data_IF_094965700214
#
_entry.id   IF_094965700214
#
_cell.length_a   1.000
_cell.length_b   1.000
_cell.length_c   1.000
_cell.angle_alpha   90.00
_cell.angle_beta   90.00
_cell.angle_gamma   90.00
#
_symmetry.space_group_name_H-M   'P 1'
#
loop_
_entity.id
_entity.type
_entity.pdbx_description
1 polymer ?
#
# COMPACT_ATOMS: atom_id res chain seq x y z
N UNK A 1 2.84 -19.88 -30.54
CA UNK A 1 3.70 -19.98 -31.86
C UNK A 1 4.85 -21.17 -31.48
N UNK A 2 4.82 -22.63 -32.10
CA UNK A 2 5.21 -23.68 -32.16
C UNK A 2 6.23 -23.64 -30.88
N UNK A 3 6.39 -24.32 -29.63
CA UNK A 3 7.46 -24.63 -29.48
C UNK A 3 7.43 -25.94 -30.19
N UNK A 4 8.59 -26.10 -31.19
CA UNK A 4 9.00 -27.24 -31.81
C UNK A 4 10.15 -27.07 -32.65
N UNK A 5 11.30 -27.34 -32.52
CA UNK A 5 12.60 -27.91 -32.89
C UNK A 5 13.94 -27.28 -32.41
N UNK A 6 14.60 -28.66 -31.17
CA UNK A 6 15.47 -28.70 -31.11
C UNK A 6 16.21 -30.14 -30.48
N UNK A 7 15.44 -30.65 -31.98
CA UNK A 7 15.96 -32.56 -31.70
C UNK A 7 16.63 -32.87 -32.62
N UNK A 8 17.91 -32.70 -32.97
CA UNK A 8 18.91 -33.02 -34.36
C UNK A 8 19.71 -33.94 -33.15
N UNK A 9 19.03 -35.43 -33.52
CA UNK A 9 19.77 -36.94 -33.43
C UNK A 9 21.62 -36.29 -33.18
N UNK A 10 21.53 -36.85 -32.19
CA UNK A 10 23.23 -37.33 -32.20
C UNK A 10 23.02 -38.75 -32.56
N UNK A 11 23.45 -38.97 -33.69
CA UNK A 11 24.35 -40.22 -34.03
C UNK A 11 25.23 -40.37 -33.33
N UNK A 12 25.10 -41.54 -33.02
CA UNK A 12 25.80 -42.77 -32.19
C UNK A 12 26.45 -43.74 -33.33
N UNK A 13 27.55 -42.88 -33.78
CA UNK A 13 28.00 -43.94 -34.49
C UNK A 13 29.04 -44.85 -33.70
N UNK A 14 28.79 -45.53 -33.21
CA UNK A 14 29.86 -46.59 -32.92
C UNK A 14 30.48 -47.33 -33.65
N UNK A 15 31.77 -47.12 -34.27
CA UNK A 15 32.43 -47.91 -34.88
C UNK A 15 33.96 -48.33 -33.55
N UNK A 16 33.60 -49.08 -33.24
CA UNK A 16 34.40 -49.79 -32.61
C UNK A 16 34.74 -51.64 -32.62
N UNK A 17 35.66 -51.55 -33.93
CA UNK A 17 35.93 -52.84 -34.17
C UNK A 17 35.89 -54.19 -33.48
N UNK A 18 35.23 -55.20 -34.17
CA UNK A 18 35.24 -56.58 -33.70
C UNK A 18 35.13 -57.56 -34.55
N UNK A 19 36.35 -57.79 -34.49
CA UNK A 19 37.48 -59.48 -35.43
C UNK A 19 36.26 -60.04 -36.16
N UNK A 20 36.49 -59.79 -37.40
CA UNK A 20 36.00 -61.71 -38.17
C UNK A 20 36.84 -61.41 -39.69
N UNK A 21 37.78 -63.01 -39.80
CA UNK A 21 39.27 -62.46 -40.52
C UNK A 21 38.44 -62.45 -42.15
N UNK A 22 39.09 -61.83 -42.46
CA UNK A 22 38.99 -61.67 -44.12
C UNK A 22 39.85 -60.59 -44.58
N UNK A 23 40.80 -61.04 -45.28
CA UNK A 23 41.75 -59.66 -46.17
C UNK A 23 41.07 -58.88 -47.25
N UNK A 24 40.79 -57.42 -46.67
CA UNK A 24 40.37 -56.50 -47.00
C UNK A 24 40.49 -55.64 -46.73
N UNK A 25 41.59 -54.47 -46.72
CA UNK A 25 41.32 -53.16 -46.33
C UNK A 25 40.57 -52.71 -46.87
N UNK A 26 40.08 -51.93 -45.72
CA UNK A 26 38.88 -50.77 -45.93
C UNK A 26 39.82 -50.11 -47.05
N UNK A 27 38.69 -49.44 -48.29
CA UNK A 27 39.49 -48.50 -49.52
C UNK A 27 39.50 -47.42 -49.15
N UNK A 28 40.75 -46.50 -49.81
CA UNK A 28 41.23 -44.99 -49.54
C UNK A 28 40.03 -44.29 -49.46
N UNK A 29 38.84 -44.50 -50.03
CA UNK A 29 37.40 -44.05 -50.69
C UNK A 29 36.91 -44.40 -49.05
N UNK A 30 36.70 -45.45 -48.20
CA UNK A 30 36.38 -45.69 -47.10
C UNK A 30 36.65 -44.87 -45.85
N UNK A 31 38.13 -44.81 -45.97
CA UNK A 31 38.76 -44.25 -45.07
C UNK A 31 39.33 -42.65 -45.09
N UNK A 32 38.58 -42.37 -46.17
CA UNK A 32 38.35 -41.39 -46.75
C UNK A 32 37.09 -40.80 -45.46
N UNK A 33 36.49 -41.45 -46.17
CA UNK A 33 34.77 -40.88 -45.98
C UNK A 33 34.32 -40.71 -44.15
N UNK A 34 35.22 -42.43 -43.79
CA UNK A 34 35.17 -42.11 -42.16
C UNK A 34 36.03 -40.73 -41.39
N UNK A 35 37.31 -40.70 -42.15
CA UNK A 35 37.74 -39.21 -41.22
C UNK A 35 37.20 -37.88 -41.50
N UNK A 36 36.20 -37.49 -42.59
CA UNK A 36 35.45 -36.54 -42.89
C UNK A 36 34.18 -36.56 -42.49
N UNK A 37 33.86 -37.98 -41.70
CA UNK A 37 32.58 -37.44 -40.92
C UNK A 37 32.95 -37.60 -39.88
N UNK A 38 34.12 -38.32 -39.04
CA UNK A 38 34.78 -37.71 -37.48
C UNK A 38 35.35 -36.35 -37.57
N UNK A 39 35.23 -35.64 -38.94
CA UNK A 39 35.88 -34.53 -38.67
C UNK A 39 34.55 -33.21 -38.50
N UNK A 40 33.27 -33.61 -39.24
CA UNK A 40 32.00 -33.51 -39.18
C UNK A 40 31.75 -33.36 -37.95
N UNK A 41 31.74 -34.75 -36.78
CA UNK A 41 31.57 -34.48 -35.62
C UNK A 41 31.81 -33.54 -34.48
N UNK A 42 33.21 -33.45 -34.66
CA UNK A 42 34.18 -32.39 -34.02
C UNK A 42 33.66 -31.08 -33.85
N UNK A 43 33.63 -30.60 -35.69
CA UNK A 43 32.85 -29.00 -35.47
C UNK A 43 31.99 -29.11 -35.26
N UNK A 44 30.69 -29.98 -34.99
CA UNK A 44 29.96 -30.03 -34.72
C UNK A 44 29.94 -29.44 -32.83
N UNK A 45 30.70 -30.40 -32.20
CA UNK A 45 30.85 -29.95 -30.97
C UNK A 45 31.30 -28.84 -30.68
N UNK A 46 32.15 -28.26 -31.19
CA UNK A 46 33.07 -27.30 -30.80
C UNK A 46 31.86 -25.80 -31.47
N UNK A 47 31.02 -25.98 -32.35
CA UNK A 47 30.12 -25.53 -32.63
C UNK A 47 29.19 -24.92 -31.53
N UNK A 48 28.68 -25.99 -31.14
CA UNK A 48 27.68 -26.30 -29.43
C UNK A 48 28.44 -25.27 -28.39
N UNK A 49 29.52 -25.71 -28.16
CA UNK A 49 30.29 -25.19 -27.28
C UNK A 49 30.36 -23.15 -27.58
N UNK A 50 30.85 -23.13 -28.28
CA UNK A 50 31.43 -21.80 -28.96
C UNK A 50 29.49 -21.08 -29.27
N UNK A 51 28.86 -21.85 -29.45
CA UNK A 51 27.46 -20.49 -29.44
C UNK A 51 26.47 -20.80 -27.98
N UNK A 52 27.03 -21.67 -26.93
CA UNK A 52 26.82 -21.85 -26.27
C UNK A 52 27.43 -20.70 -24.83
N UNK A 53 29.05 -20.72 -25.15
CA UNK A 53 29.25 -19.15 -24.14
C UNK A 53 28.64 -18.30 -24.58
N UNK A 54 28.41 -17.90 -25.07
CA UNK A 54 27.49 -16.32 -25.38
C UNK A 54 26.07 -16.19 -24.29
N UNK A 55 25.64 -17.23 -24.58
CA UNK A 55 24.42 -17.03 -24.09
C UNK A 55 24.43 -17.71 -22.54
N UNK A 56 24.87 -18.20 -22.04
CA UNK A 56 25.07 -18.67 -20.61
C UNK A 56 25.89 -17.32 -19.98
N UNK A 57 26.56 -16.17 -20.80
CA UNK A 57 27.42 -15.42 -20.42
C UNK A 57 26.20 -14.00 -20.45
N UNK A 58 25.53 -14.21 -21.33
CA UNK A 58 24.10 -13.34 -21.23
C UNK A 58 23.32 -13.65 -20.02
N UNK A 59 22.92 -14.86 -19.93
CA UNK A 59 22.13 -15.43 -18.30
C UNK A 59 23.03 -14.64 -17.42
N UNK A 60 24.30 -14.87 -17.13
CA UNK A 60 25.36 -14.45 -15.82
C UNK A 60 24.95 -12.76 -15.86
N UNK A 61 25.11 -12.33 -16.69
CA UNK A 61 24.73 -10.62 -16.58
C UNK A 61 23.57 -10.40 -16.49
N UNK A 62 22.20 -10.96 -16.76
CA UNK A 62 21.15 -10.54 -16.57
C UNK A 62 21.18 -10.74 -14.92
N UNK A 63 21.19 -12.06 -14.76
CA UNK A 63 21.73 -12.17 -12.79
C UNK A 63 22.17 -11.74 -12.27
N UNK A 64 23.29 -11.23 -12.72
CA UNK A 64 24.03 -10.16 -11.95
C UNK A 64 22.93 -8.75 -11.94
N UNK A 65 22.58 -8.21 -12.90
CA UNK A 65 21.63 -7.25 -13.24
C UNK A 65 20.80 -7.02 -11.98
N UNK A 66 20.55 -8.29 -12.46
CA UNK A 66 18.57 -8.51 -11.31
C UNK A 66 18.92 -8.47 -9.79
N UNK A 67 19.99 -9.15 -9.29
CA UNK A 67 20.61 -9.20 -8.05
C UNK A 67 21.06 -7.78 -7.53
N UNK A 68 22.09 -7.36 -8.38
CA UNK A 68 22.16 -5.60 -8.03
C UNK A 68 21.00 -4.73 -7.97
N UNK A 69 20.04 -4.70 -8.74
CA UNK A 69 18.80 -4.07 -9.11
C UNK A 69 17.84 -4.68 -7.30
N UNK A 70 18.04 -5.54 -6.95
CA UNK A 70 17.30 -5.90 -5.54
C UNK A 70 18.09 -5.43 -4.12
N UNK A 71 19.27 -5.45 -4.25
CA UNK A 71 20.36 -4.85 -3.18
C UNK A 71 19.85 -2.98 -3.51
N UNK A 72 19.97 -2.65 -4.16
CA UNK A 72 19.43 -1.01 -4.78
C UNK A 72 18.10 -0.65 -4.07
N UNK A 73 16.88 -1.35 -4.13
CA UNK A 73 15.75 -1.50 -3.98
C UNK A 73 16.10 -1.75 -2.39
N UNK A 74 16.41 -3.00 -1.95
CA UNK A 74 16.44 -2.93 -0.35
C UNK A 74 16.86 -2.15 0.41
N UNK A 75 18.27 -1.62 0.18
CA UNK A 75 19.18 -1.11 0.78
C UNK A 75 18.52 0.26 1.86
N UNK A 76 17.47 1.43 0.64
CA UNK A 76 17.22 2.76 1.70
C UNK A 76 15.71 2.32 2.77
N UNK A 77 15.43 1.27 2.65
CA UNK A 77 14.11 1.07 3.33
C UNK A 77 14.46 -0.10 4.47
N UNK A 78 15.77 -0.97 4.21
CA UNK A 78 16.48 -1.86 5.54
C UNK A 78 16.51 -0.88 6.58
N UNK A 79 17.34 0.26 5.82
CA UNK A 79 18.00 1.16 7.02
C UNK A 79 16.81 2.23 7.80
N UNK A 80 15.94 2.12 7.08
CA UNK A 80 14.45 2.87 7.92
C UNK A 80 13.73 2.43 9.04
N UNK A 81 14.12 0.76 8.55
CA UNK A 81 13.10 -0.07 9.20
C UNK A 81 14.01 -0.45 9.97
N UNK A 82 14.86 -0.45 10.42
CA UNK A 82 15.81 -0.81 11.53
C UNK A 82 15.28 -0.32 12.87
N UNK A 83 15.08 1.06 13.07
CA UNK A 83 14.46 1.71 13.98
C UNK A 83 13.14 0.91 14.59
N UNK A 84 12.39 0.05 14.04
CA UNK A 84 11.23 -0.16 14.58
C UNK A 84 11.08 -1.23 15.28
N UNK A 85 10.19 -2.25 16.58
CA UNK A 85 10.26 -3.06 16.73
C UNK A 85 9.37 -4.10 16.75
N UNK A 86 8.06 -3.51 16.02
CA UNK A 86 6.68 -4.07 16.01
C UNK A 86 7.41 -5.29 14.91
N UNK A 87 6.51 -6.40 15.07
CA UNK A 87 6.99 -7.91 15.11
C UNK A 87 6.22 -7.89 13.52
N UNK A 88 5.39 -6.98 12.92
CA UNK A 88 4.93 -6.67 11.88
C UNK A 88 5.98 -6.27 10.58
N UNK A 89 6.06 -5.10 11.05
CA UNK A 89 7.63 -4.89 10.32
C UNK A 89 8.88 -5.68 10.64
N UNK A 90 9.46 -6.52 11.70
CA UNK A 90 10.28 -7.04 11.84
C UNK A 90 10.37 -8.43 10.51
N UNK A 91 8.96 -8.92 10.68
CA UNK A 91 8.63 -9.64 9.99
C UNK A 91 8.85 -9.82 8.19
N UNK A 92 8.23 -8.36 8.01
CA UNK A 92 8.77 -8.01 6.34
C UNK A 92 9.69 -7.62 5.81
N UNK A 93 10.68 -7.13 6.72
CA UNK A 93 11.86 -6.49 6.85
C UNK A 93 13.08 -8.41 6.87
N UNK A 94 12.82 -9.39 7.49
CA UNK A 94 13.47 -10.52 7.37
C UNK A 94 13.06 -11.10 5.76
N UNK A 95 11.53 -10.53 5.22
CA UNK A 95 11.40 -11.28 3.77
C UNK A 95 11.90 -10.79 2.93
N UNK A 96 11.85 -9.86 2.99
CA UNK A 96 13.00 -8.69 2.37
C UNK A 96 14.83 -9.11 1.96
N UNK A 97 14.77 -9.48 2.92
CA UNK A 97 16.67 -10.20 3.28
C UNK A 97 16.47 -11.19 2.91
N UNK A 98 15.72 -12.31 3.15
CA UNK A 98 15.43 -13.48 2.15
C UNK A 98 15.66 -13.26 0.09
N UNK A 99 14.34 -12.29 -0.23
CA UNK A 99 14.67 -12.00 -1.50
C UNK A 99 16.12 -11.53 -2.05
N UNK A 100 16.77 -10.75 -1.09
CA UNK A 100 18.04 -10.07 -1.56
C UNK A 100 19.25 -11.01 -1.47
N UNK A 101 19.06 -12.16 -0.49
CA UNK A 101 19.69 -13.33 0.15
C UNK A 101 19.71 -14.43 -1.31
N UNK A 102 18.41 -14.62 -1.65
CA UNK A 102 17.64 -15.66 -3.12
C UNK A 102 18.41 -15.18 -4.17
N UNK A 103 18.44 -13.40 -4.46
CA UNK A 103 18.89 -12.84 -5.56
C UNK A 103 20.40 -13.17 -6.21
N UNK A 104 20.80 -12.80 -4.98
CA UNK A 104 22.43 -12.82 -5.03
C UNK A 104 23.23 -14.78 -5.22
N UNK A 105 22.43 -15.47 -4.64
CA UNK A 105 22.88 -16.86 -4.14
C UNK A 105 22.68 -17.30 -5.73
N UNK A 106 21.42 -16.69 -6.43
CA UNK A 106 20.34 -16.82 -8.14
C UNK A 106 21.91 -16.57 -9.18
N UNK A 107 22.29 -15.35 -8.34
CA UNK A 107 23.33 -14.40 -9.63
C UNK A 107 24.75 -15.32 -9.39
N UNK A 108 25.37 -15.85 -8.36
CA UNK A 108 26.43 -16.27 -8.23
C UNK A 108 26.26 -17.95 -8.58
N UNK A 109 25.76 -18.49 -8.75
CA UNK A 109 25.09 -19.48 -9.58
C UNK A 109 24.90 -19.99 -10.99
N UNK A 110 24.55 -18.32 -11.78
CA UNK A 110 24.76 -18.24 -13.24
C UNK A 110 26.20 -18.08 -13.08
N UNK A 111 27.19 -17.13 -12.13
CA UNK A 111 28.49 -16.55 -12.67
C UNK A 111 29.43 -18.40 -12.66
N UNK A 112 29.08 -19.34 -11.84
CA UNK A 112 29.64 -19.99 -11.83
C UNK A 112 29.07 -21.28 -13.08
N UNK A 113 28.17 -20.75 -13.78
CA UNK A 113 28.01 -21.96 -15.06
C UNK A 113 28.81 -21.28 -16.04
N UNK A 114 28.88 -19.80 -15.96
CA UNK A 114 29.90 -18.72 -16.84
C UNK A 114 31.22 -19.20 -16.83
N UNK A 115 31.73 -19.25 -15.50
CA UNK A 115 33.33 -19.94 -15.59
C UNK A 115 33.39 -20.93 -15.99
N UNK A 116 32.22 -22.07 -15.33
CA UNK A 116 32.18 -23.71 -16.32
C UNK A 116 32.53 -23.45 -17.50
N UNK A 117 31.20 -22.90 -18.57
CA UNK A 117 31.56 -22.71 -20.01
C UNK A 117 32.74 -22.18 -20.49
N UNK A 118 33.44 -21.00 -19.91
CA UNK A 118 34.60 -20.50 -20.46
C UNK A 118 35.72 -21.61 -20.09
N UNK A 119 35.82 -21.94 -19.02
CA UNK A 119 36.76 -23.00 -18.96
C UNK A 119 36.86 -24.49 -20.16
N UNK A 120 35.58 -25.13 -20.28
CA UNK A 120 35.46 -26.08 -21.30
C UNK A 120 35.59 -26.27 -22.88
N UNK A 121 35.06 -23.91 -23.32
CA UNK A 121 35.65 -23.39 -24.31
C UNK A 121 37.22 -23.20 -24.69
N UNK A 122 37.98 -22.88 -23.26
CA UNK A 122 39.42 -23.05 -23.74
C UNK A 122 39.81 -24.53 -23.49
N UNK A 123 39.86 -24.93 -22.70
CA UNK A 123 39.99 -27.10 -22.86
C UNK A 123 39.90 -27.56 -24.16
N UNK A 124 38.75 -26.99 -25.12
CA UNK A 124 38.47 -27.72 -25.99
C UNK A 124 38.68 -26.96 -27.53
N UNK A 125 39.33 -25.95 -27.24
CA UNK A 125 39.83 -24.54 -28.49
C UNK A 125 40.61 -25.32 -29.24
N UNK A 126 41.89 -25.96 -29.01
CA UNK A 126 42.86 -26.72 -30.03
C UNK A 126 42.64 -28.34 -30.10
N UNK A 127 41.94 -29.15 -28.94
CA UNK A 127 41.71 -30.62 -28.84
C UNK A 127 41.24 -30.95 -30.47
N UNK A 128 41.40 -32.08 -30.57
CA UNK A 128 40.59 -32.75 -31.69
C UNK A 128 39.91 -34.06 -31.57
N UNK A 129 39.94 -34.51 -29.85
CA UNK A 129 39.42 -35.61 -29.20
C UNK A 129 38.08 -35.76 -29.24
N UNK A 130 37.33 -36.37 -29.85
CA UNK A 130 36.09 -36.51 -30.23
C UNK A 130 34.81 -36.67 -29.00
N UNK A 131 35.34 -37.38 -28.19
CA UNK A 131 34.92 -38.08 -26.67
C UNK A 131 34.80 -37.25 -25.96
N UNK A 132 36.38 -36.19 -25.68
CA UNK A 132 36.14 -35.15 -24.88
C UNK A 132 35.30 -33.80 -25.35
N UNK A 133 35.53 -33.42 -26.70
CA UNK A 133 34.56 -32.48 -27.44
C UNK A 133 32.86 -32.90 -27.05
N UNK A 134 32.36 -34.04 -27.87
CA UNK A 134 30.87 -34.31 -27.32
C UNK A 134 30.32 -34.21 -25.63
N UNK A 135 31.64 -34.56 -24.47
CA UNK A 135 31.27 -34.72 -23.58
C UNK A 135 31.12 -33.07 -22.70
N UNK A 136 32.15 -32.27 -23.40
CA UNK A 136 32.08 -30.75 -22.84
C UNK A 136 31.04 -30.38 -23.35
N UNK A 137 30.35 -30.65 -24.93
CA UNK A 137 29.57 -29.84 -25.60
C UNK A 137 27.99 -30.06 -24.65
N UNK A 138 27.63 -31.42 -24.26
CA UNK A 138 26.50 -32.09 -23.29
C UNK A 138 26.86 -31.06 -21.82
N UNK A 139 28.08 -30.84 -21.14
CA UNK A 139 28.26 -29.96 -20.23
C UNK A 139 28.40 -28.53 -20.17
N UNK A 140 28.31 -28.33 -21.39
CA UNK A 140 27.93 -26.85 -21.81
C UNK A 140 26.78 -26.44 -22.11
N UNK A 141 25.82 -27.40 -22.74
CA UNK A 141 24.16 -27.43 -22.49
C UNK A 141 23.89 -27.55 -21.34
N UNK A 142 24.18 -28.07 -20.73
CA UNK A 142 23.46 -28.50 -19.14
C UNK A 142 24.06 -26.96 -18.14
N UNK A 143 24.69 -26.37 -18.57
CA UNK A 143 25.32 -25.28 -18.09
C UNK A 143 24.69 -24.47 -18.56
N UNK A 144 23.88 -24.17 -19.70
CA UNK A 144 23.19 -23.40 -20.10
C UNK A 144 21.96 -23.16 -19.68
N UNK A 145 21.57 -24.43 -19.32
CA UNK A 145 19.86 -24.67 -18.92
C UNK A 145 20.11 -24.25 -17.56
N UNK A 146 21.08 -24.53 -16.45
CA UNK A 146 21.15 -23.88 -14.82
C UNK A 146 21.64 -22.71 -15.32
N UNK A 147 22.29 -21.67 -15.99
CA UNK A 147 22.14 -20.68 -15.91
C UNK A 147 20.75 -19.93 -16.12
N UNK A 148 19.83 -20.47 -17.19
CA UNK A 148 18.76 -19.88 -17.65
C UNK A 148 17.77 -19.80 -16.55
N UNK A 149 17.72 -20.89 -15.50
CA UNK A 149 17.26 -21.55 -14.36
C UNK A 149 17.49 -20.28 -13.37
N UNK A 150 18.60 -20.05 -13.22
CA UNK A 150 19.57 -19.00 -12.47
C UNK A 150 19.24 -17.84 -12.15
N UNK A 151 19.21 -17.29 -13.54
CA UNK A 151 18.59 -16.03 -14.05
C UNK A 151 17.31 -15.45 -13.89
N UNK A 152 16.45 -16.52 -14.85
CA UNK A 152 14.84 -16.69 -14.02
C UNK A 152 14.72 -16.69 -12.67
N UNK A 153 15.54 -17.29 -11.67
CA UNK A 153 15.38 -17.54 -10.59
C UNK A 153 15.46 -16.15 -9.71
N UNK A 154 16.60 -15.21 -9.86
CA UNK A 154 17.06 -13.79 -9.61
C UNK A 154 16.19 -12.90 -10.34
N UNK A 155 15.47 -12.82 -11.53
CA UNK A 155 14.33 -12.01 -11.92
C UNK A 155 13.04 -12.24 -10.83
N UNK A 156 12.65 -13.15 -10.75
CA UNK A 156 11.42 -13.55 -10.11
C UNK A 156 12.00 -12.80 -8.30
N UNK A 157 12.95 -13.16 -8.23
CA UNK A 157 13.18 -12.23 -6.53
C UNK A 157 13.37 -10.95 -6.76
N UNK A 158 13.73 -10.56 -8.06
CA UNK A 158 13.63 -8.72 -8.17
C UNK A 158 12.03 -8.46 -7.93
N UNK A 159 11.18 -9.29 -8.51
CA UNK A 159 9.81 -9.45 -8.43
C UNK A 159 9.10 -9.15 -7.38
N UNK A 160 9.13 -10.40 -6.67
CA UNK A 160 8.96 -10.60 -5.18
C UNK A 160 9.49 -9.61 -4.07
N UNK A 161 10.82 -9.01 -4.29
CA UNK A 161 11.21 -7.82 -3.68
C UNK A 161 11.06 -6.34 -3.64
N UNK A 162 10.15 -6.43 -4.63
CA UNK A 162 9.35 -5.24 -5.08
C UNK A 162 7.88 -5.14 -4.20
N UNK A 163 7.36 -6.55 -4.16
CA UNK A 163 6.05 -6.54 -3.20
C UNK A 163 6.37 -6.69 -1.74
N UNK A 164 7.41 -6.95 -1.56
CA UNK A 164 8.27 -7.30 -0.15
C UNK A 164 8.43 -5.74 0.89
N UNK A 165 9.13 -4.62 -0.24
CA UNK A 165 9.32 -3.53 -0.07
C UNK A 165 7.77 -2.58 0.20
N UNK A 166 7.03 -3.04 -0.93
CA UNK A 166 5.35 -2.43 -0.63
C UNK A 166 4.90 -2.95 0.34
N UNK A 167 4.99 -4.05 0.93
CA UNK A 167 4.38 -4.27 2.28
C UNK A 167 5.13 -4.19 3.26
N UNK A 168 6.72 -3.69 3.47
CA UNK A 168 7.41 -3.43 4.44
C UNK A 168 6.78 -2.32 4.91
N UNK A 169 6.81 -0.66 3.83
CA UNK A 169 6.72 -0.01 3.84
C UNK A 169 5.37 0.57 4.56
N UNK A 170 4.24 -0.50 3.70
CA UNK A 170 3.20 -0.33 4.87
C UNK A 170 2.76 -0.65 6.12
N UNK A 171 3.46 -1.54 6.41
CA UNK A 171 3.79 -1.98 8.32
C UNK A 171 4.61 -0.77 8.84
N UNK A 172 5.53 -0.26 8.26
CA UNK A 172 6.18 0.89 8.86
C UNK A 172 5.04 1.64 9.04
N UNK A 173 4.41 2.46 7.92
CA UNK A 173 3.33 3.57 8.30
C UNK A 173 2.28 2.98 9.35
N UNK A 174 1.92 1.90 9.39
CA UNK A 174 1.14 1.14 10.55
C UNK A 174 1.79 1.60 11.81
N UNK A 175 3.00 0.91 11.75
CA UNK A 175 3.79 1.34 13.24
C UNK A 175 3.87 2.59 13.47
N UNK A 176 3.99 3.73 13.43
CA UNK A 176 4.23 4.91 12.96
C UNK A 176 2.56 5.73 13.65
N UNK A 177 1.59 5.00 12.99
CA UNK A 177 0.33 5.77 13.17
C UNK A 177 -0.22 4.97 14.74
N UNK A 178 0.49 4.00 14.91
CA UNK A 178 0.26 3.21 16.42
C UNK A 178 1.13 3.77 17.59
N UNK A 179 2.04 4.39 17.05
CA UNK A 179 2.87 6.13 18.31
C UNK A 179 2.01 6.61 18.64
N UNK A 180 0.95 7.35 17.45
CA UNK A 180 -0.21 7.98 17.81
C UNK A 180 -1.38 7.31 18.84
N UNK A 181 -1.48 6.74 17.72
CA UNK A 181 -3.59 6.17 18.07
C UNK A 181 -3.20 4.93 18.62
N UNK A 182 -4.27 4.18 19.40
CA UNK A 182 -4.74 2.92 19.67
C UNK A 182 -5.67 3.21 19.30
N UNK A 183 -6.02 1.62 18.19
CA UNK A 183 -7.08 0.93 17.99
C UNK A 183 -8.17 0.54 19.04
N UNK A 184 -9.36 0.66 19.15
CA UNK A 184 -9.85 -0.08 20.62
C UNK A 184 -11.13 -0.83 19.76
N UNK A 185 -11.42 -2.10 20.22
CA UNK A 185 -12.96 -2.19 20.23
C UNK A 185 -14.13 -1.99 20.83
N UNK A 186 -15.52 -2.84 20.01
CA UNK A 186 -16.66 -2.02 20.76
C UNK A 186 -16.84 -1.99 22.16
N UNK A 187 -16.01 -3.01 22.84
CA UNK A 187 -15.80 -3.25 24.59
C UNK A 187 -14.73 -1.81 25.50
N UNK A 188 -14.20 -0.96 24.25
CA UNK A 188 -13.20 -0.44 24.78
C UNK A 188 -11.62 -1.13 24.97
N UNK A 189 -11.35 -2.63 24.44
CA UNK A 189 -9.96 -2.80 24.55
C UNK A 189 -9.26 -2.37 23.71
N UNK A 190 -8.13 -2.48 23.99
CA UNK A 190 -7.00 -2.12 22.92
C UNK A 190 -6.59 -3.44 21.64
N UNK A 191 -6.58 -3.17 20.48
CA UNK A 191 -6.43 -4.53 19.51
C UNK A 191 -4.63 -3.68 18.78
N UNK A 192 -4.79 -4.89 18.24
CA UNK A 192 -3.38 -4.51 17.33
C UNK A 192 -3.51 -3.74 16.51
N UNK A 193 -2.29 -3.03 16.25
CA UNK A 193 -2.10 -2.04 15.00
C UNK A 193 -2.71 -2.24 13.79
N UNK A 194 -2.44 -4.05 13.66
CA UNK A 194 -2.54 -4.40 12.09
C UNK A 194 -4.11 -4.57 12.01
N UNK A 195 -5.05 -4.64 12.86
CA UNK A 195 -6.36 -4.80 13.47
C UNK A 195 -7.28 -4.30 11.90
N UNK A 196 -8.01 -5.03 11.29
CA UNK A 196 -8.32 -4.83 10.22
C UNK A 196 -10.06 -3.45 10.43
N UNK A 197 -10.22 -4.01 11.37
CA UNK A 197 -11.46 -2.97 11.66
C UNK A 197 -11.65 -2.80 13.45
N UNK A 198 -12.05 -1.30 13.94
CA UNK A 198 -11.80 -1.00 15.02
C UNK A 198 -13.36 -0.21 15.10
N UNK A 199 -13.77 0.00 16.59
CA UNK A 199 -14.61 0.93 16.88
C UNK A 199 -14.34 2.39 17.49
N UNK A 200 -13.25 2.40 17.93
CA UNK A 200 -12.72 3.52 18.79
C UNK A 200 -11.09 3.83 18.05
N UNK A 201 -10.93 5.14 18.42
CA UNK A 201 -9.59 5.45 17.88
C UNK A 201 -9.17 6.24 19.42
N UNK A 202 -7.58 6.02 20.29
CA UNK A 202 -7.52 6.87 21.11
C UNK A 202 -6.18 7.39 20.71
N UNK A 203 -6.49 8.76 20.64
CA UNK A 203 -4.89 9.51 20.26
C UNK A 203 -4.19 9.34 22.03
N UNK A 204 -3.26 9.20 21.88
CA UNK A 204 -2.40 9.06 23.20
C UNK A 204 -1.69 10.49 23.19
N UNK A 205 -1.54 11.16 22.74
CA UNK A 205 -1.18 12.39 23.12
C UNK A 205 -2.03 13.51 23.43
N UNK A 206 -2.97 13.02 23.47
CA UNK A 206 -4.18 14.21 24.09
C UNK A 206 -5.04 13.20 25.25
N UNK A 207 -5.20 11.89 24.99
CA UNK A 207 -6.00 10.79 25.38
C UNK A 207 -7.39 11.26 25.51
N UNK A 208 -7.64 11.46 24.75
CA UNK A 208 -9.22 11.55 23.95
C UNK A 208 -9.35 10.40 22.88
N UNK A 209 -10.75 9.81 23.47
CA UNK A 209 -10.96 8.92 22.50
C UNK A 209 -12.28 9.23 21.14
N UNK A 210 -11.95 9.18 20.22
CA UNK A 210 -12.53 9.25 19.21
C UNK A 210 -13.93 8.12 18.63
N UNK A 211 -14.86 8.75 18.36
CA UNK A 211 -15.28 7.43 17.51
C UNK A 211 -15.18 7.07 15.88
N UNK A 212 -15.45 6.22 15.59
CA UNK A 212 -15.24 5.40 14.17
C UNK A 212 -16.33 5.15 13.50
N UNK A 213 -17.34 5.64 13.03
CA UNK A 213 -18.68 5.30 12.22
C UNK A 213 -18.28 4.68 11.63
N UNK A 214 -19.74 3.67 11.33
CA UNK A 214 -19.71 2.51 10.17
C UNK A 214 -19.84 2.60 8.79
N UNK A 215 -19.77 1.67 8.43
CA UNK A 215 -20.23 1.93 6.49
C UNK A 215 -20.79 0.41 6.06
N UNK A 216 -22.06 0.76 6.44
CA UNK A 216 -22.95 -0.36 5.64
C UNK A 216 -23.63 0.09 4.48
N UNK A 217 -23.41 -0.02 3.35
CA UNK A 217 -24.34 0.82 2.60
C UNK A 217 -25.42 -0.28 2.12
N UNK A 218 -25.66 -1.39 2.54
CA UNK A 218 -27.23 -2.14 2.85
C UNK A 218 -27.85 -1.64 3.63
N UNK A 219 -27.70 -1.72 4.98
CA UNK A 219 -28.68 -1.30 5.84
C UNK A 219 -27.61 -0.27 7.04
N UNK A 220 -27.78 0.52 6.30
CA UNK A 220 -27.32 2.04 6.93
C UNK A 220 -27.77 2.05 8.90
N UNK A 221 -27.19 1.51 9.44
CA UNK A 221 -27.47 2.11 11.05
C UNK A 221 -27.45 3.55 11.05
N UNK A 222 -27.90 3.68 12.37
CA UNK A 222 -27.48 5.59 13.31
C UNK A 222 -26.25 5.66 13.10
N UNK A 223 -25.40 5.28 12.90
CA UNK A 223 -23.13 5.47 13.10
C UNK A 223 -22.64 5.71 11.88
N UNK A 224 -23.99 5.26 10.82
CA UNK A 224 -23.65 5.90 9.26
C UNK A 224 -22.48 6.58 9.04
N UNK A 225 -21.32 6.74 8.60
CA UNK A 225 -20.86 7.78 7.97
C UNK A 225 -21.28 8.98 6.91
N UNK A 226 -22.03 8.24 6.46
CA UNK A 226 -22.61 9.19 5.26
C UNK A 226 -23.75 9.63 5.97
N UNK A 227 -24.04 9.60 7.35
CA UNK A 227 -24.83 10.41 7.86
C UNK A 227 -24.30 12.12 8.20
N UNK A 228 -25.24 12.81 7.97
CA UNK A 228 -25.33 14.49 7.85
C UNK A 228 -26.32 14.74 8.97
N UNK A 229 -25.81 15.94 9.77
CA UNK A 229 -26.79 16.40 11.02
C UNK A 229 -27.00 17.53 10.88
N UNK A 230 -27.81 17.93 11.47
CA UNK A 230 -28.41 19.74 11.49
C UNK A 230 -27.96 20.03 12.99
N UNK A 231 -26.89 20.90 13.02
CA UNK A 231 -26.48 21.91 13.89
C UNK A 231 -26.88 22.70 14.55
N UNK A 232 -28.17 22.31 15.54
CA UNK A 232 -28.96 22.79 15.86
C UNK A 232 -29.11 22.53 17.42
N UNK A 233 -28.84 24.30 18.23
CA UNK A 233 -28.54 23.63 20.00
C UNK A 233 -30.29 23.70 20.90
N UNK A 234 -30.87 24.79 20.23
CA UNK A 234 -32.06 24.88 20.55
C UNK A 234 -33.66 25.29 20.21
N UNK A 235 -33.41 24.64 18.78
CA UNK A 235 -34.79 24.88 18.01
C UNK A 235 -36.12 23.31 18.12
N UNK A 236 -36.25 22.88 18.95
CA UNK A 236 -37.65 21.68 19.33
C UNK A 236 -38.16 22.63 18.13
N UNK A 237 -38.57 21.20 17.29
CA UNK A 237 -39.64 21.57 16.41
C UNK A 237 -39.11 20.79 15.01
N UNK A 238 -38.19 20.75 14.55
CA UNK A 238 -37.85 20.69 13.21
C UNK A 238 -37.61 19.36 12.83
N UNK A 239 -38.50 17.83 13.37
CA UNK A 239 -38.22 16.71 13.19
C UNK A 239 -38.12 16.59 11.48
N UNK A 240 -37.23 16.88 10.99
CA UNK A 240 -37.10 16.31 9.62
C UNK A 240 -35.80 15.66 9.33
N UNK A 241 -35.90 14.48 8.76
CA UNK A 241 -34.93 13.56 8.21
C UNK A 241 -34.30 14.01 7.03
N UNK A 242 -34.90 14.62 6.17
CA UNK A 242 -34.46 14.77 4.99
C UNK A 242 -34.13 16.48 4.95
N UNK A 243 -33.06 16.51 4.09
CA UNK A 243 -32.58 17.87 3.36
C UNK A 243 -33.60 18.44 2.56
N UNK A 244 -33.78 19.57 1.34
CA UNK A 244 -34.89 20.51 0.76
C UNK A 244 -34.89 19.49 -0.23
N UNK A 245 -34.37 18.55 -1.04
CA UNK A 245 -33.89 17.97 -2.01
C UNK A 245 -34.67 16.50 -1.84
N UNK A 246 -35.02 16.28 -0.46
CA UNK A 246 -35.82 14.81 -0.02
C UNK A 246 -34.45 13.77 -0.15
N UNK A 247 -33.57 13.74 0.31
CA UNK A 247 -32.52 12.78 0.42
C UNK A 247 -32.09 13.25 1.91
N UNK A 248 -32.23 11.68 2.34
CA UNK A 248 -31.95 11.17 4.37
C UNK A 248 -30.43 11.61 4.44
N UNK A 249 -30.65 12.79 6.00
CA UNK A 249 -30.21 12.93 6.21
C UNK A 249 -29.17 12.20 7.37
N UNK A 250 -30.09 11.71 7.35
CA UNK A 250 -29.84 10.01 9.28
C UNK A 250 -31.06 9.45 9.11
N UNK A 251 -30.60 7.86 9.67
CA UNK A 251 -31.47 6.72 9.77
C UNK A 251 -31.57 6.63 11.21
N UNK A 252 -32.43 6.09 12.42
CA UNK A 252 -32.39 5.66 13.53
C UNK A 252 -32.86 6.90 14.54
N UNK A 253 -32.46 8.13 14.31
CA UNK A 253 -33.03 8.91 15.23
C UNK A 253 -33.53 9.75 13.99
N UNK A 254 -34.74 10.54 14.99
CA UNK A 254 -35.93 11.18 14.46
C UNK A 254 -35.47 13.06 14.05
N UNK A 255 -34.59 13.08 14.73
CA UNK A 255 -34.47 14.77 14.44
C UNK A 255 -33.12 14.60 13.59
N UNK A 256 -32.49 13.74 13.62
CA UNK A 256 -31.16 14.47 12.53
C UNK A 256 -30.07 15.23 13.00
N UNK A 257 -30.26 16.06 14.31
CA UNK A 257 -29.23 16.62 14.94
C UNK A 257 -27.99 15.93 15.65
N UNK A 258 -27.18 16.26 15.72
CA UNK A 258 -25.90 16.31 16.94
C UNK A 258 -26.19 15.44 18.66
N UNK A 259 -27.19 16.35 19.21
CA UNK A 259 -27.48 15.99 20.06
C UNK A 259 -28.38 14.95 20.71
N UNK A 260 -29.43 14.87 19.44
CA UNK A 260 -30.45 13.26 20.03
C UNK A 260 -29.36 11.85 19.40
N UNK A 261 -28.48 12.23 18.69
CA UNK A 261 -27.30 11.34 18.61
C UNK A 261 -26.49 11.14 19.71
N UNK A 262 -26.12 11.75 20.34
CA UNK A 262 -25.39 12.02 21.27
C UNK A 262 -25.80 11.34 22.34
N UNK A 263 -27.29 11.66 22.82
CA UNK A 263 -28.30 10.84 23.88
C UNK A 263 -28.35 9.72 23.35
N UNK A 264 -28.36 9.50 21.83
CA UNK A 264 -28.46 7.58 21.90
C UNK A 264 -27.30 7.31 21.49
N UNK A 265 -26.24 7.83 21.29
CA UNK A 265 -24.69 6.90 22.00
C UNK A 265 -24.32 6.76 23.55
N UNK A 266 -24.91 7.46 23.98
CA UNK A 266 -24.79 7.45 25.61
C UNK A 266 -25.53 6.39 26.17
N UNK A 267 -27.10 7.00 26.13
CA UNK A 267 -27.83 5.64 26.79
C UNK A 267 -28.35 4.37 26.28
N UNK A 268 -28.22 4.22 25.09
CA UNK A 268 -28.28 3.17 24.41
C UNK A 268 -27.21 1.60 23.31
N UNK A 269 -26.10 3.43 23.14
CA UNK A 269 -24.98 2.33 22.58
C UNK A 269 -23.96 2.09 23.29
N UNK A 270 -23.03 3.01 24.10
CA UNK A 270 -22.50 2.79 24.78
C UNK A 270 -20.86 2.26 24.43
N UNK A 271 -20.86 2.67 23.05
CA UNK A 271 -19.38 2.69 22.21
C UNK A 271 -18.72 2.64 22.88
N UNK A 272 -17.32 1.38 22.77
CA UNK A 272 -16.09 1.76 23.27
C UNK A 272 -15.98 1.42 25.15
N UNK A 273 -17.35 1.00 25.28
CA UNK A 273 -17.51 0.93 27.12
C UNK A 273 -17.75 2.29 27.38
N UNK A 274 -18.35 2.77 26.80
CA UNK A 274 -18.11 4.67 27.14
C UNK A 274 -19.27 5.31 26.81
N UNK A 275 -20.05 6.25 27.65
CA UNK A 275 -21.65 6.80 28.02
C UNK A 275 -21.76 8.07 27.59
N UNK A 276 -20.38 8.79 27.79
CA UNK A 276 -20.62 10.46 28.35
C UNK A 276 -19.55 10.86 26.74
N UNK A 277 -20.02 9.96 25.79
CA UNK A 277 -19.56 11.03 24.26
C UNK A 277 -21.02 12.57 24.04
N UNK A 278 -19.30 12.92 23.77
CA UNK A 278 -19.92 14.46 23.42
C UNK A 278 -19.45 15.21 22.16
N UNK A 279 -19.84 16.11 21.20
CA UNK A 279 -19.40 16.50 20.30
C UNK A 279 -17.81 17.21 20.42
N UNK A 280 -16.50 17.07 19.53
CA UNK A 280 -15.47 17.57 19.81
C UNK A 280 -15.56 19.01 20.15
N UNK A 281 -14.51 19.94 20.41
CA UNK A 281 -14.07 21.40 20.15
C UNK A 281 -13.42 21.24 18.89
N UNK A 282 -13.18 22.42 18.79
CA UNK A 282 -12.46 22.86 17.72
C UNK A 282 -11.12 22.80 17.11
N UNK A 283 -10.35 23.09 19.01
CA UNK A 283 -9.36 22.67 19.16
C UNK A 283 -9.05 20.89 18.79
N UNK A 284 -10.04 20.40 19.39
CA UNK A 284 -9.80 18.99 19.23
C UNK A 284 -9.43 18.19 18.33
N UNK A 285 -10.75 18.69 17.35
CA UNK A 285 -10.54 18.22 15.54
C UNK A 285 -9.33 18.84 15.02
N UNK A 286 -8.66 19.75 15.76
CA UNK A 286 -7.68 20.12 14.97
C UNK A 286 -6.61 19.52 15.13
N UNK A 287 -6.95 19.10 16.61
CA UNK A 287 -5.72 17.92 17.73
C UNK A 287 -5.12 17.16 16.52
N UNK A 288 -6.20 16.17 15.88
CA UNK A 288 -6.02 15.20 14.91
C UNK A 288 -5.92 15.57 13.84
N UNK A 289 -5.79 16.90 13.26
CA UNK A 289 -5.29 17.26 11.75
C UNK A 289 -3.72 16.72 11.49
N UNK A 290 -3.62 16.79 10.68
CA UNK A 290 -1.77 16.39 10.04
C UNK A 290 -1.68 16.62 8.82
N UNK A 291 -0.50 17.18 8.53
CA UNK A 291 0.05 17.30 7.05
C UNK A 291 0.44 16.03 6.42
N UNK A 292 0.01 15.49 5.37
CA UNK A 292 -0.07 14.26 5.16
C UNK A 292 1.62 14.33 4.04
N UNK A 293 2.21 13.59 3.63
CA UNK A 293 3.84 13.61 3.10
C UNK A 293 3.20 13.61 2.08
N UNK A 294 2.26 14.07 0.96
CA UNK A 294 2.04 14.10 -0.21
C UNK A 294 1.27 15.64 -0.41
N UNK A 295 0.98 15.99 0.84
CA UNK A 295 0.61 17.36 1.49
C UNK A 295 -1.30 17.55 0.81
N UNK A 296 -1.98 16.18 0.22
CA UNK A 296 -3.11 16.63 -0.35
C UNK A 296 -4.24 16.50 1.01
N UNK A 297 -5.04 16.98 0.80
CA UNK A 297 -6.33 16.14 1.69
C UNK A 297 -6.78 14.96 1.32
N UNK A 298 -7.40 14.19 2.84
CA UNK A 298 -8.10 14.71 3.65
C UNK A 298 -6.77 14.75 4.95
N UNK A 299 -7.05 15.87 5.39
CA UNK A 299 -5.31 16.66 6.70
C UNK A 299 -5.53 15.62 7.63
N UNK A 300 -5.72 14.27 7.90
CA UNK A 300 -6.20 13.25 8.96
C UNK A 300 -5.58 12.05 8.81
N UNK A 301 -5.20 11.36 9.38
CA UNK A 301 -4.17 9.74 9.35
C UNK A 301 -5.38 8.80 8.82
N UNK A 302 -5.49 8.73 7.17
CA UNK A 302 -6.21 8.11 6.69
C UNK A 302 -6.21 6.64 7.22
N UNK A 303 -5.46 5.62 7.42
CA UNK A 303 -5.24 4.67 7.58
C UNK A 303 -5.90 4.16 8.97
N UNK A 304 -6.00 5.45 9.68
CA UNK A 304 -6.98 5.38 11.32
C UNK A 304 -8.37 5.81 10.90
N UNK A 305 -8.65 6.92 10.44
CA UNK A 305 -9.51 7.56 9.99
C UNK A 305 -10.27 7.22 8.50
N UNK A 306 -10.76 6.05 8.82
CA UNK A 306 -11.13 5.67 7.47
C UNK A 306 -12.65 5.82 7.09
N UNK A 307 -13.84 6.08 8.19
CA UNK A 307 -14.55 6.44 8.13
C UNK A 307 -15.10 8.10 7.78
N UNK A 308 -13.98 8.67 7.20
CA UNK A 308 -14.02 9.53 6.46
C UNK A 308 -15.81 9.79 5.35
N UNK A 309 -16.71 10.81 5.49
CA UNK A 309 -17.66 10.71 4.79
C UNK A 309 -16.69 11.16 2.79
N UNK A 310 -17.44 11.46 1.78
CA UNK A 310 -16.90 12.11 0.69
C UNK A 310 -15.55 13.00 1.02
N UNK A 311 -14.89 13.44 0.30
CA UNK A 311 -13.45 13.69 0.34
C UNK A 311 -13.81 15.71 0.84
N UNK A 312 -14.73 15.64 0.88
CA UNK A 312 -15.25 17.10 1.47
C UNK A 312 -16.48 17.13 2.31
N UNK A 313 -16.17 17.15 3.68
CA UNK A 313 -16.90 17.44 4.99
C UNK A 313 -16.45 18.13 6.30
N UNK A 314 -17.50 19.03 6.14
CA UNK A 314 -17.38 19.64 8.04
C UNK A 314 -17.77 18.92 8.66
N UNK A 315 -17.12 18.97 9.62
CA UNK A 315 -17.55 18.15 10.76
C UNK A 315 -17.87 18.83 12.29
N UNK A 316 -18.82 19.02 12.81
CA UNK A 316 -19.58 19.16 14.09
C UNK A 316 -19.04 19.85 15.07
N UNK A 317 -18.77 20.45 15.25
CA UNK A 317 -17.27 20.94 16.89
C UNK A 317 -18.54 21.77 17.88
N UNK A 318 -18.34 21.43 19.46
CA UNK A 318 -19.50 21.80 20.10
C UNK A 318 -19.41 23.20 20.00
N UNK A 319 -20.17 24.13 20.34
CA UNK A 319 -20.63 25.58 20.20
C UNK A 319 -20.11 25.91 21.80
N UNK A 320 -19.06 26.65 21.43
CA UNK A 320 -18.66 27.03 23.01
C UNK A 320 -18.41 29.01 23.19
N UNK A 321 -19.54 29.52 21.96
CA UNK A 321 -19.57 31.11 22.04
C UNK A 321 -20.56 31.64 23.44
N UNK A 322 -19.99 32.27 23.62
CA UNK A 322 -20.48 33.18 25.13
C UNK A 322 -20.95 34.75 24.54
N UNK A 323 -19.81 35.13 23.72
CA UNK A 323 -19.83 36.70 23.55
C UNK A 323 -20.26 36.82 21.95
N UNK A 324 -21.56 37.85 21.94
CA UNK A 324 -21.74 38.08 20.70
C UNK A 324 -20.31 38.93 19.86
N UNK A 325 -19.82 38.65 19.79
CA UNK A 325 -18.74 39.68 19.36
C UNK A 325 -18.25 38.69 18.46
N UNK A 326 -18.23 37.03 19.26
CA UNK A 326 -17.29 36.37 18.26
C UNK A 326 -18.85 35.41 17.54
N UNK A 327 -19.80 36.30 17.05
CA UNK A 327 -20.76 36.01 16.26
C UNK A 327 -20.68 35.90 14.78
N UNK A 328 -19.17 37.33 14.45
CA UNK A 328 -18.72 37.44 12.89
C UNK A 328 -19.84 38.31 12.31
N UNK A 329 -21.23 38.41 12.66
CA UNK A 329 -21.87 39.03 11.99
C UNK A 329 -22.48 40.09 12.76
N UNK A 330 -23.07 41.19 11.76
CA UNK A 330 -23.21 42.61 12.29
C UNK A 330 -24.56 42.71 11.62
N UNK A 331 -25.56 43.55 11.70
CA UNK A 331 -26.36 42.97 13.18
C UNK A 331 -27.37 42.00 13.46
N UNK A 332 -26.58 40.82 14.39
CA UNK A 332 -27.68 40.27 15.23
C UNK A 332 -28.82 40.80 15.57
N UNK A 333 -29.90 40.48 16.04
CA UNK A 333 -31.03 41.06 16.12
C UNK A 333 -30.90 40.86 17.44
N UNK A 334 -31.20 42.05 18.64
CA UNK A 334 -31.46 42.23 20.06
C UNK A 334 -33.01 41.88 20.14
N UNK A 335 -32.88 41.18 21.38
CA UNK A 335 -32.39 40.27 22.07
C UNK A 335 -31.47 38.91 21.35
N UNK A 336 -30.25 38.12 21.82
CA UNK A 336 -30.07 36.90 20.72
C UNK A 336 -30.34 36.10 22.47
N UNK A 337 -30.84 35.28 21.61
CA UNK A 337 -30.87 33.83 22.13
C UNK A 337 -29.74 33.11 23.20
N UNK A 338 -29.88 33.02 24.16
CA UNK A 338 -28.73 32.14 25.35
C UNK A 338 -29.68 31.18 25.62
N UNK A 339 -28.54 30.40 26.05
CA UNK A 339 -28.92 29.09 26.53
C UNK A 339 -28.50 29.00 28.26
N UNK A 340 -29.30 28.26 28.60
CA UNK A 340 -29.35 28.17 30.33
C UNK A 340 -27.55 28.32 30.61
N UNK A 341 -26.50 27.40 29.67
CA UNK A 341 -24.98 27.63 30.25
C UNK A 341 -24.82 28.81 29.56
N UNK A 342 -25.60 29.90 29.75
CA UNK A 342 -24.98 31.39 28.83
C UNK A 342 -24.31 31.33 27.51
N UNK A 343 -24.18 30.38 26.39
CA UNK A 343 -23.83 29.99 25.31
C UNK A 343 -24.82 30.52 24.31
N UNK A 344 -24.36 31.29 23.07
CA UNK A 344 -25.02 31.59 22.24
C UNK A 344 -24.70 31.15 20.82
N UNK A 345 -26.42 31.14 20.28
CA UNK A 345 -26.30 30.38 19.03
C UNK A 345 -26.23 31.04 17.97
N UNK A 346 -24.96 31.20 17.34
CA UNK A 346 -24.63 31.83 16.08
C UNK A 346 -23.18 31.21 15.84
N UNK A 347 -23.10 31.22 14.65
CA UNK A 347 -21.96 31.31 13.84
C UNK A 347 -21.18 29.71 13.88
N UNK A 348 -22.14 28.64 14.06
CA UNK A 348 -21.37 27.11 14.55
C UNK A 348 -20.14 27.27 13.84
N UNK A 349 -19.33 26.88 14.29
CA UNK A 349 -17.64 26.22 13.64
C UNK A 349 -17.66 25.04 13.36
N UNK A 350 -16.72 24.18 12.43
CA UNK A 350 -16.25 22.47 12.45
C UNK A 350 -15.27 22.89 11.76
N UNK A 351 -14.58 21.42 11.46
CA UNK A 351 -13.51 20.99 10.42
C UNK A 351 -13.75 20.58 9.34
N UNK A 352 -13.06 21.26 8.29
CA UNK A 352 -13.21 20.33 7.06
C UNK A 352 -11.55 19.54 6.92
N UNK A 353 -11.55 18.65 6.97
CA UNK A 353 -10.41 17.57 6.33
C UNK A 353 -10.13 17.81 5.23
N UNK A 354 -11.20 18.16 4.23
CA UNK A 354 -11.38 17.88 2.85
C UNK A 354 -10.20 18.87 2.16
N UNK A 355 -10.77 20.30 2.88
CA UNK A 355 -10.10 21.20 2.26
C UNK A 355 -8.55 21.69 2.09
N UNK A 356 -8.21 21.77 0.75
CA UNK A 356 -6.78 22.58 0.40
C UNK A 356 -6.13 23.46 1.58
N UNK A 357 -5.06 23.69 1.75
CA UNK A 357 -4.26 24.26 2.30
C UNK A 357 -4.30 25.55 1.39
N UNK A 358 -4.32 27.13 2.26
CA UNK A 358 -5.17 27.91 1.53
C UNK A 358 -3.40 28.55 1.04
N UNK A 359 -3.76 29.14 -0.50
CA UNK A 359 -2.66 29.16 -1.45
C UNK A 359 -1.56 30.41 -0.74
N UNK A 360 -0.60 30.45 -1.08
CA UNK A 360 0.57 31.36 -0.06
C UNK A 360 1.11 31.26 1.34
N UNK A 361 0.57 30.46 2.01
CA UNK A 361 1.05 30.49 3.22
C UNK A 361 1.92 28.98 3.45
N UNK A 362 2.37 29.34 4.46
CA UNK A 362 3.45 28.23 5.17
C UNK A 362 2.81 26.82 4.94
N UNK A 363 3.61 25.88 4.50
CA UNK A 363 2.88 24.67 5.02
C UNK A 363 3.12 23.90 6.59
N UNK A 364 2.73 24.40 7.45
CA UNK A 364 3.05 24.55 8.71
C UNK A 364 1.61 23.88 10.12
N UNK A 365 1.39 23.68 11.17
CA UNK A 365 0.59 23.36 11.61
C UNK A 365 -0.31 24.74 12.11
N UNK A 366 -0.06 25.67 12.19
CA UNK A 366 -0.93 27.25 12.36
C UNK A 366 -1.72 27.58 11.24
N UNK A 367 -0.83 27.37 10.33
CA UNK A 367 -1.90 27.80 8.71
C UNK A 367 -2.65 26.11 8.07
N UNK A 368 -2.43 25.02 8.91
CA UNK A 368 -2.96 24.36 8.37
C UNK A 368 -4.19 24.52 9.27
N UNK A 369 -4.74 24.56 10.39
CA UNK A 369 -5.71 24.46 11.27
C UNK A 369 -6.29 25.84 10.84
N UNK A 370 -6.15 26.81 10.39
CA UNK A 370 -6.64 28.38 9.70
C UNK A 370 -7.40 27.58 8.30
N UNK A 371 -6.53 27.05 7.49
CA UNK A 371 -7.29 26.44 6.13
C UNK A 371 -8.15 25.56 6.21
N UNK A 372 -8.30 24.62 7.18
CA UNK A 372 -9.51 23.32 7.29
C UNK A 372 -10.39 23.88 8.46
N UNK A 373 -10.33 25.31 9.29
CA UNK A 373 -11.54 25.77 9.49
C UNK A 373 -12.47 25.91 8.60
N UNK A 374 -13.60 25.74 9.12
CA UNK A 374 -15.27 26.24 7.75
C UNK A 374 -16.49 26.88 9.03
N UNK A 375 -16.72 27.97 8.57
CA UNK A 375 -18.06 28.20 9.12
C UNK A 375 -19.20 27.42 8.73
N UNK A 376 -20.20 26.71 10.16
CA UNK A 376 -21.35 26.23 9.24
C UNK A 376 -22.56 27.52 9.37
N UNK A 377 -22.40 28.21 8.27
CA UNK A 377 -23.23 29.17 8.83
C UNK A 377 -25.52 29.00 7.74
N UNK A 378 -25.84 30.31 8.49
CA UNK A 378 -27.13 29.96 8.29
C UNK A 378 -26.59 30.76 6.36
N UNK A 379 -27.63 30.43 5.37
CA UNK A 379 -27.42 30.92 4.31
C UNK A 379 -26.24 31.09 3.13
N UNK A 380 -25.67 29.50 2.86
CA UNK A 380 -24.62 29.59 2.03
C UNK A 380 -24.06 28.06 1.73
N UNK A 381 -23.44 27.60 1.16
CA UNK A 381 -22.82 25.66 1.12
C UNK A 381 -22.36 25.49 2.01
N UNK A 382 -22.97 24.66 2.34
CA UNK A 382 -21.24 23.70 3.28
C UNK A 382 -20.96 23.40 2.43
N UNK A 383 -19.57 23.40 2.98
CA UNK A 383 -18.34 23.15 1.58
C UNK A 383 -18.10 21.42 2.01
N UNK A 384 -19.19 20.48 2.10
CA UNK A 384 -19.25 19.46 1.78
C UNK A 384 -19.61 18.43 0.22
N UNK A 385 -19.22 20.06 -0.57
CA UNK A 385 -19.03 19.46 -1.90
C UNK A 385 -20.48 19.14 -2.65
N UNK A 386 -21.74 19.35 -1.96
CA UNK A 386 -22.87 19.35 -2.11
C UNK A 386 -23.56 20.27 -2.66
N UNK A 387 -24.47 20.52 -3.54
CA UNK A 387 -25.03 21.64 -4.46
C UNK A 387 -26.30 21.76 -3.90
N UNK A 388 -26.61 22.66 -2.84
CA UNK A 388 -27.22 23.43 -2.37
C UNK A 388 -28.34 25.00 -2.21
N UNK A 389 -29.49 24.84 -3.04
CA UNK A 389 -30.18 25.93 -3.55
C UNK A 389 -29.73 26.73 -1.99
N UNK A 390 -30.07 28.27 -2.53
CA UNK A 390 -29.62 29.45 -1.78
C UNK A 390 -30.55 29.12 -0.36
N UNK A 391 -29.84 29.09 1.23
CA UNK A 391 -30.70 28.55 2.35
C UNK A 391 -31.35 27.25 2.44
N UNK A 392 -30.75 26.58 1.28
CA UNK A 392 -31.28 24.71 1.84
C UNK A 392 -30.16 24.04 3.03
N UNK A 393 -28.73 24.77 2.99
CA UNK A 393 -27.81 24.05 3.82
C UNK A 393 -27.53 24.10 5.18
N UNK A 394 -28.23 24.86 5.38
CA UNK A 394 -28.26 25.65 7.02
C UNK A 394 -27.38 24.69 8.00
N UNK A 395 -26.64 24.67 8.11
CA UNK A 395 -25.95 24.05 9.64
C UNK A 395 -25.89 22.86 9.25
N UNK A 396 -25.61 22.06 8.36
CA UNK A 396 -24.99 20.74 7.94
C UNK A 396 -23.41 20.16 8.36
N UNK A 397 -23.90 19.45 8.45
CA UNK A 397 -21.73 18.14 8.98
C UNK A 397 -22.31 17.22 9.74
N UNK A 398 -21.04 16.44 9.48
CA UNK A 398 -20.43 14.99 9.90
C UNK A 398 -20.30 15.04 11.40
N UNK A 399 -20.94 14.07 11.89
CA UNK A 399 -20.44 14.04 13.45
C UNK A 399 -19.23 13.31 13.43
N UNK A 400 -18.22 13.33 14.61
CA UNK A 400 -16.80 12.38 15.35
C UNK A 400 -17.19 12.92 16.81
N UNK A 401 -18.12 11.92 17.32
CA UNK A 401 -17.92 12.54 18.97
C UNK A 401 -16.50 11.61 19.09
N UNK A 402 -16.46 12.56 20.19
CA UNK A 402 -14.83 12.32 21.48
C UNK A 402 -15.34 12.23 22.68
N UNK A 403 -14.85 11.77 23.54
CA UNK A 403 -14.97 11.42 24.73
C UNK A 403 -13.61 11.33 25.48
N UNK A 404 -13.42 11.03 27.00
CA UNK A 404 -12.57 10.24 27.70
C UNK A 404 -11.98 9.17 28.51
#
# INVERSE_FOLDING_TARGET
MDMNRVLISVVILSVLTGCGGGGGGLSAEDQAAQAAAAAQTVASAKEIISTTVPKVTKSASDAKTASAAVAALATPVEQQATSYQESNVVAALNTLKGYVTQAAESAAQAEAQQALVTKLQADTQASQDLALLQKAAQQAQQAATLAEQARLAAEQALQDAQTAVTNLTAAMKVADAAKRYTKLDAGGNTLPASAPSWACVKDNTTGLIWEMKTDDPKNPGPRDKSWRYKHMHNSGGYAITTDLYGKTLCNGIFSCDPYSYIDMMNQQVGLCGKNNWRLPKMVELGSIAQINADERPPHIERSIFKDLPDAKAAYCSENMITDVTQCGYNPIPNPVPRNPDGRIECNYQGVDFGNEFLPNLPHDRPHLELSIAVALRHYGEVADGKDYAYGAANWLCSTRLVTQ
#
